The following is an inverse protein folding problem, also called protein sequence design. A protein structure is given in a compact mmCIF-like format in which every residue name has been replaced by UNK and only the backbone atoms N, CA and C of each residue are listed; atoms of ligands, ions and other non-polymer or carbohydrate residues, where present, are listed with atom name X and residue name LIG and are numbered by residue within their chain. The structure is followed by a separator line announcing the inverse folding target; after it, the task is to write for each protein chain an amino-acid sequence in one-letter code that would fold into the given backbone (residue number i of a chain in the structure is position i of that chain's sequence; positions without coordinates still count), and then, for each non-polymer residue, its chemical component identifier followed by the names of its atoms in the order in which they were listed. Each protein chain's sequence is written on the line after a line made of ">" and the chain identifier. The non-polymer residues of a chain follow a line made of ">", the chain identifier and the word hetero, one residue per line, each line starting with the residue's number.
data_IF_867332434419
#
_entry.id   IF_867332434419
#
_cell.length_a   1.000
_cell.length_b   1.000
_cell.length_c   1.000
_cell.angle_alpha   90.00
_cell.angle_beta   90.00
_cell.angle_gamma   90.00
#
_symmetry.space_group_name_H-M   'P 1'
#
loop_
_entity.id
_entity.type
_entity.pdbx_description
1 polymer ?
#
# COMPACT_ATOMS: atom_id res chain seq x y z
N UNK A 1 -5.50 11.22 -30.50
CA UNK A 1 -6.20 10.38 -29.74
C UNK A 1 -5.41 9.28 -29.17
N UNK A 2 -5.08 9.31 -27.59
CA UNK A 2 -4.49 8.10 -27.09
C UNK A 2 -5.19 6.98 -27.15
N UNK A 3 -4.52 5.92 -27.50
CA UNK A 3 -5.03 4.38 -27.38
C UNK A 3 -5.32 4.14 -26.02
N UNK A 4 -6.33 3.93 -26.01
CA UNK A 4 -6.78 3.66 -24.58
C UNK A 4 -5.69 1.91 -24.47
N UNK A 5 -4.73 1.90 -23.88
CA UNK A 5 -4.21 1.01 -23.86
C UNK A 5 -4.77 0.26 -22.22
N UNK A 6 -5.01 -1.31 -22.67
CA UNK A 6 -6.24 -2.51 -21.65
C UNK A 6 -4.76 -2.96 -20.93
N UNK A 7 -4.68 -3.75 -20.00
CA UNK A 7 -3.72 -4.29 -20.11
C UNK A 7 -4.23 -5.89 -18.73
N UNK A 8 -3.93 -6.82 -18.87
CA UNK A 8 -3.96 -7.56 -17.68
C UNK A 8 -3.72 -7.35 -16.47
N UNK A 9 -4.29 -8.01 -15.19
CA UNK A 9 -3.77 -7.98 -14.14
C UNK A 9 -2.48 -8.24 -14.02
N UNK A 10 -1.80 -8.81 -14.83
CA UNK A 10 -0.39 -9.31 -14.56
C UNK A 10 0.64 -8.03 -14.94
N UNK A 11 0.17 -7.85 -16.43
CA UNK A 11 1.04 -7.08 -17.09
C UNK A 11 1.04 -5.69 -15.79
N UNK A 12 -0.20 -5.25 -15.76
CA UNK A 12 -0.33 -4.02 -14.86
C UNK A 12 0.68 -4.21 -13.41
N UNK A 13 0.49 -5.70 -13.36
CA UNK A 13 1.44 -5.77 -11.57
C UNK A 13 2.81 -5.56 -11.92
N UNK A 14 3.35 -6.03 -13.26
CA UNK A 14 4.49 -5.80 -13.95
C UNK A 14 5.51 -4.43 -14.63
N UNK A 15 4.15 -3.66 -14.62
CA UNK A 15 4.50 -2.46 -15.28
C UNK A 15 4.34 -1.43 -14.22
N UNK A 16 4.25 -1.49 -13.04
CA UNK A 16 4.33 -1.02 -11.73
C UNK A 16 5.42 -1.59 -10.84
N UNK A 17 6.82 -2.63 -11.70
CA UNK A 17 7.39 -3.58 -10.83
C UNK A 17 6.98 -4.28 -9.46
N UNK A 18 5.74 -4.78 -9.47
CA UNK A 18 5.40 -5.42 -8.54
C UNK A 18 5.13 -7.02 -8.81
N UNK A 19 5.30 -8.42 -8.21
CA UNK A 19 4.60 -9.80 -8.32
C UNK A 19 3.30 -9.75 -8.90
N UNK A 20 3.71 -10.68 -10.29
CA UNK A 20 2.41 -11.30 -11.50
C UNK A 20 1.04 -10.94 -10.78
N UNK A 21 0.98 -11.39 -9.38
CA UNK A 21 -0.27 -11.67 -8.74
C UNK A 21 -0.42 -10.20 -7.64
N UNK A 22 -0.31 -9.54 -8.01
CA UNK A 22 -0.23 -8.31 -7.14
C UNK A 22 -1.94 -7.26 -6.98
N UNK A 23 -2.43 -7.39 -8.13
CA UNK A 23 -3.12 -6.43 -8.33
C UNK A 23 -4.77 -7.90 -8.11
N UNK A 24 -4.55 -8.98 -8.58
CA UNK A 24 -5.11 -10.37 -8.17
C UNK A 24 -5.50 -10.39 -6.55
N UNK A 25 -4.60 -10.31 -5.96
CA UNK A 25 -4.32 -10.59 -4.57
C UNK A 25 -5.17 -9.26 -4.26
N UNK A 26 -5.19 -7.92 -4.18
CA UNK A 26 -5.42 -7.07 -3.59
C UNK A 26 -6.92 -6.69 -4.29
N UNK A 27 -7.49 -7.02 -5.35
CA UNK A 27 -8.83 -7.24 -5.08
C UNK A 27 -9.65 -8.40 -4.44
N UNK A 28 -9.08 -9.27 -4.27
CA UNK A 28 -9.70 -10.16 -3.35
C UNK A 28 -10.00 -9.33 -1.90
N UNK A 29 -8.72 -8.99 -1.66
CA UNK A 29 -8.42 -8.20 0.08
C UNK A 29 -9.21 -6.96 -0.03
N UNK A 30 -9.45 -6.30 -1.09
CA UNK A 30 -9.42 -4.69 -0.65
C UNK A 30 -10.53 -4.84 -2.10
N UNK A 31 -11.44 -5.35 -2.21
CA UNK A 31 -12.44 -4.99 -3.42
C UNK A 31 -12.62 -3.28 -3.72
N UNK A 32 -13.12 -2.83 -2.10
CA UNK A 32 -12.89 -1.23 -2.77
C UNK A 32 -11.88 -0.43 -3.49
N UNK A 33 -10.92 -0.69 -3.44
CA UNK A 33 -10.11 -0.15 -4.63
C UNK A 33 -10.59 -0.49 -5.90
N UNK A 34 -11.29 -1.33 -5.99
CA UNK A 34 -11.39 -1.13 -7.19
C UNK A 34 -12.95 -0.71 -7.61
N UNK A 35 -13.19 -0.14 -6.86
CA UNK A 35 -14.82 0.35 -7.03
C UNK A 35 -15.17 1.22 -8.16
N UNK A 36 -14.15 2.10 -8.61
CA UNK A 36 -14.23 3.22 -9.52
C UNK A 36 -13.68 2.61 -10.68
N UNK A 37 -13.24 1.54 -10.61
CA UNK A 37 -12.41 1.36 -11.93
C UNK A 37 -12.71 0.60 -12.79
N UNK A 38 -12.98 0.88 -14.21
CA UNK A 38 -13.39 0.12 -15.46
C UNK A 38 -12.42 -1.16 -15.24
N UNK A 39 -13.03 -2.27 -15.11
CA UNK A 39 -12.49 -3.61 -14.74
C UNK A 39 -13.72 -4.32 -16.32
N UNK A 40 -12.49 -4.69 -17.29
CA UNK A 40 -13.37 -5.84 -18.48
C UNK A 40 -13.15 -7.02 -18.58
N UNK A 41 -13.97 -8.23 -18.61
CA UNK A 41 -13.91 -9.43 -18.73
C UNK A 41 -13.49 -9.55 -20.38
N UNK A 42 -12.26 -10.64 -20.68
CA UNK A 42 -11.71 -11.01 -21.70
C UNK A 42 -11.48 -12.33 -21.77
N UNK A 43 -12.52 -13.26 -22.03
CA UNK A 43 -12.67 -14.31 -21.92
C UNK A 43 -12.26 -15.24 -20.44
N UNK A 44 -10.87 -15.70 -20.44
CA UNK A 44 -10.73 -15.99 -18.60
C UNK A 44 -10.18 -14.83 -17.86
N UNK A 45 -9.50 -13.75 -18.38
CA UNK A 45 -8.77 -12.98 -18.07
C UNK A 45 -9.73 -11.21 -18.10
N UNK A 46 -9.40 -10.81 -16.39
CA UNK A 46 -9.45 -9.35 -16.29
C UNK A 46 -8.37 -7.92 -16.85
N UNK A 47 -9.06 -7.38 -17.38
CA UNK A 47 -8.27 -6.45 -18.16
C UNK A 47 -8.63 -4.78 -17.13
N UNK A 48 -7.84 -4.14 -17.15
CA UNK A 48 -7.52 -2.97 -16.30
C UNK A 48 -6.89 -1.64 -17.30
N UNK A 49 -7.72 -0.24 -17.39
CA UNK A 49 -7.20 0.94 -18.30
C UNK A 49 -6.05 1.05 -17.26
N UNK A 50 -5.04 2.12 -18.19
CA UNK A 50 -3.92 2.69 -17.60
C UNK A 50 -4.47 3.97 -16.37
N UNK A 51 -5.48 4.34 -16.38
CA UNK A 51 -6.44 5.30 -15.53
C UNK A 51 -6.94 4.30 -14.46
N UNK A 52 -7.52 3.34 -14.96
CA UNK A 52 -7.71 2.33 -13.57
C UNK A 52 -6.55 2.01 -12.55
N UNK A 53 -5.33 1.36 -13.20
CA UNK A 53 -4.61 1.49 -12.27
C UNK A 53 -3.45 2.28 -11.63
N UNK A 54 -3.65 3.68 -12.00
CA UNK A 54 -3.59 4.84 -11.10
C UNK A 54 -4.46 5.08 -10.70
N UNK A 55 -5.54 4.86 -10.17
CA UNK A 55 -6.92 4.70 -9.46
C UNK A 55 -6.70 4.07 -8.08
N UNK A 56 -6.52 2.89 -8.68
CA UNK A 56 -6.22 1.82 -7.23
C UNK A 56 -5.15 2.12 -6.99
N UNK A 57 -3.83 3.18 -7.19
CA UNK A 57 -2.43 2.93 -6.63
C UNK A 57 -2.76 4.39 -5.48
N UNK A 58 -3.56 5.12 -6.02
CA UNK A 58 -3.93 6.32 -5.12
C UNK A 58 -4.47 5.58 -3.59
N UNK A 59 -5.60 4.90 -4.30
CA UNK A 59 -6.47 4.21 -2.44
C UNK A 59 -5.29 3.62 -1.87
N UNK A 60 -4.29 2.42 -2.41
CA UNK A 60 -3.69 1.62 -1.48
C UNK A 60 -2.44 3.06 -0.77
N UNK A 61 -1.71 3.79 -1.43
CA UNK A 61 -0.92 4.68 -1.36
C UNK A 61 -1.23 5.35 0.07
N UNK A 62 -2.46 5.82 0.80
CA UNK A 62 -3.17 6.42 2.15
C UNK A 62 -2.89 5.22 3.00
N UNK A 63 -3.01 3.93 2.65
CA UNK A 63 -2.84 2.58 3.96
C UNK A 63 -1.62 2.70 4.10
N UNK A 64 -0.53 2.98 3.51
CA UNK A 64 1.23 2.93 3.61
C UNK A 64 1.22 4.00 4.67
N UNK A 65 0.76 5.31 4.96
CA UNK A 65 0.66 6.48 6.12
C UNK A 65 -0.04 5.64 7.22
N UNK A 66 -0.88 4.64 7.42
CA UNK A 66 -1.11 4.10 8.56
C UNK A 66 0.12 3.31 9.21
N UNK A 67 0.25 2.99 8.48
CA UNK A 67 1.66 2.02 8.82
C UNK A 67 3.32 3.49 9.49
N UNK A 68 3.19 4.14 8.66
CA UNK A 68 4.03 5.31 8.99
C UNK A 68 3.80 6.01 10.59
N UNK A 69 2.46 6.13 10.80
CA UNK A 69 1.77 6.28 12.07
C UNK A 69 1.86 5.64 13.09
N UNK A 70 1.95 4.64 12.76
CA UNK A 70 2.21 3.57 13.77
C UNK A 70 3.14 3.35 14.66
N UNK A 71 4.23 3.16 14.00
CA UNK A 71 5.92 3.15 15.01
C UNK A 71 5.78 4.76 15.24
N UNK A 72 5.68 5.93 14.80
CA UNK A 72 5.57 6.94 15.07
C UNK A 72 4.55 7.25 16.43
N UNK A 73 3.29 6.57 16.21
CA UNK A 73 2.59 6.44 17.59
C UNK A 73 3.29 5.50 18.73
N UNK A 74 4.03 4.50 18.51
CA UNK A 74 4.77 3.48 19.45
C UNK A 74 5.95 4.84 19.76
N UNK A 75 7.20 4.89 19.08
CA UNK A 75 8.07 6.21 19.62
C UNK A 75 7.53 7.38 20.32
N UNK A 76 6.28 7.76 20.34
CA UNK A 76 6.05 9.15 20.90
C UNK A 76 5.77 8.61 22.05
N UNK A 77 4.74 7.34 22.05
CA UNK A 77 4.34 6.79 23.84
C UNK A 77 5.35 6.48 24.88
N UNK A 78 6.55 5.60 23.80
CA UNK A 78 7.64 5.28 24.42
C UNK A 78 8.86 6.93 24.96
N UNK A 79 8.37 7.95 24.43
CA UNK A 79 9.15 9.18 24.47
C UNK A 79 8.39 10.02 25.36
N UNK A 80 7.03 9.72 25.87
CA UNK A 80 6.24 10.07 27.25
C UNK A 80 6.09 9.60 27.71
N UNK A 81 6.31 8.50 28.44
CA UNK A 81 6.35 7.79 29.11
C UNK A 81 7.83 7.70 30.21
N UNK A 82 8.60 8.64 29.34
CA UNK A 82 9.63 9.03 30.65
C UNK A 82 10.84 7.86 30.73
N UNK A 83 11.44 7.33 29.68
CA UNK A 83 12.54 6.12 29.96
C UNK A 83 13.89 7.47 30.33
N UNK A 84 13.96 8.36 31.16
CA UNK A 84 15.21 9.20 31.60
C UNK A 84 16.00 7.97 32.33
N UNK A 85 16.56 7.18 31.14
CA UNK A 85 18.55 6.55 32.13
C UNK A 85 18.97 7.84 32.80
N UNK A 86 18.53 8.72 34.05
CA UNK A 86 19.74 8.59 34.37
C UNK A 86 20.52 7.88 35.05
N UNK A 87 22.06 7.61 34.86
CA UNK A 87 22.69 7.11 35.53
C UNK A 87 23.04 7.58 37.36
N UNK A 88 22.30 6.45 37.71
CA UNK A 88 22.77 6.53 39.25
C UNK A 88 24.25 6.41 39.80
N UNK A 89 25.08 7.82 40.38
CA UNK A 89 25.90 7.99 40.47
C UNK A 89 26.30 6.85 41.72
N UNK A 90 27.13 5.61 41.99
CA UNK A 90 27.39 4.78 42.34
C UNK A 90 28.22 5.48 43.21
N UNK A 91 28.14 6.04 44.34
CA UNK A 91 29.04 6.57 45.10
C UNK A 91 29.82 5.46 46.26
N UNK A 92 30.77 4.86 45.63
CA UNK A 92 31.88 3.92 45.92
C UNK A 92 32.08 4.14 47.63
N UNK A 93 31.99 3.29 48.58
CA UNK A 93 32.88 4.34 50.31
C UNK A 93 34.10 3.93 50.28
#
# INVERSE_FOLDING_TARGET
>A
MSKDKWFSLNEASRSIGKSKGYFSTTRTRHPEYFQNVELKQVGDTIIISQEGIDEVLKHIKKEGDRLRILPLKVVYKAKKQGFCFYPQAIIIP
#
